data_IF_510355969103
#
_entry.id   IF_510355969103
#
_cell.length_a   1.000
_cell.length_b   1.000
_cell.length_c   1.000
_cell.angle_alpha   90.00
_cell.angle_beta   90.00
_cell.angle_gamma   90.00
#
_symmetry.space_group_name_H-M   'P 1'
#
loop_
_entity.id
_entity.type
_entity.pdbx_description
1 polymer ?
#
# COMPACT_ATOMS: atom_id res chain seq x y z
N UNK A 1 5.61 -15.01 26.20
CA UNK A 1 4.68 -15.21 25.16
C UNK A 1 5.14 -14.08 24.32
N UNK A 2 6.06 -14.00 23.58
CA UNK A 2 6.73 -13.15 22.19
C UNK A 2 5.50 -12.33 21.51
N UNK A 3 5.29 -11.04 21.72
CA UNK A 3 4.12 -10.30 21.64
C UNK A 3 4.22 -10.36 19.49
N UNK A 4 2.83 -10.67 18.99
CA UNK A 4 2.80 -10.44 17.42
C UNK A 4 3.93 -9.13 16.72
N UNK A 5 4.82 -9.58 16.55
CA UNK A 5 5.31 -7.56 16.27
C UNK A 5 4.75 -7.69 14.97
N UNK A 6 3.11 -6.46 15.63
CA UNK A 6 2.29 -5.77 14.73
C UNK A 6 3.31 -4.27 14.75
N UNK A 7 2.76 -3.75 13.61
CA UNK A 7 3.13 -2.15 13.56
C UNK A 7 2.27 -1.55 15.10
N UNK A 8 3.28 -0.50 15.79
CA UNK A 8 2.58 -0.02 16.41
C UNK A 8 1.43 1.01 16.36
N UNK A 9 0.69 0.69 17.52
CA UNK A 9 -0.66 1.13 17.06
C UNK A 9 -0.56 2.54 17.78
N UNK A 10 0.32 3.30 18.17
CA UNK A 10 0.53 4.60 18.70
C UNK A 10 0.16 5.89 17.35
N UNK A 11 -0.94 6.27 17.65
CA UNK A 11 -1.75 7.09 16.21
C UNK A 11 -1.23 8.64 17.35
N UNK A 12 0.02 9.58 16.77
CA UNK A 12 0.11 10.56 17.83
C UNK A 12 -0.85 11.49 17.16
N UNK A 13 -1.74 12.11 18.41
CA UNK A 13 -2.51 13.54 17.51
C UNK A 13 -1.99 14.52 17.04
N UNK A 14 -1.78 14.80 15.84
CA UNK A 14 -1.49 16.19 15.40
C UNK A 14 -2.42 17.38 15.61
N UNK A 15 -2.20 18.34 16.05
CA UNK A 15 -2.60 19.56 15.90
C UNK A 15 -2.65 20.45 14.84
N UNK A 16 -3.45 20.98 14.23
CA UNK A 16 -3.07 21.64 12.81
C UNK A 16 -3.62 23.33 12.92
N UNK A 17 -2.83 23.95 12.96
CA UNK A 17 -3.47 25.35 13.36
C UNK A 17 -4.33 25.79 12.22
N UNK A 18 -3.67 25.85 10.94
CA UNK A 18 -3.99 26.24 9.70
C UNK A 18 -4.50 25.46 8.42
N UNK A 19 -5.91 25.51 8.35
CA UNK A 19 -6.20 24.51 7.19
C UNK A 19 -6.80 25.44 5.82
N UNK A 20 -5.82 25.36 5.12
CA UNK A 20 -6.55 25.74 3.68
C UNK A 20 -7.61 25.38 2.98
N UNK A 21 -8.74 25.46 3.38
CA UNK A 21 -9.58 24.47 2.74
C UNK A 21 -9.71 25.27 1.50
N UNK A 22 -9.81 24.45 0.65
CA UNK A 22 -9.88 24.44 -1.02
C UNK A 22 -10.50 23.79 -1.65
N UNK A 23 -12.15 23.21 -0.34
CA UNK A 23 -12.81 22.44 -0.49
C UNK A 23 -12.79 20.94 -0.62
N UNK A 24 -13.94 19.83 -1.19
CA UNK A 24 -13.45 18.68 -1.33
C UNK A 24 -12.16 18.17 -2.28
N UNK A 25 -11.52 17.26 -2.10
CA UNK A 25 -10.39 17.14 -2.93
C UNK A 25 -10.96 16.39 -4.35
N UNK A 26 -10.69 17.06 -5.72
CA UNK A 26 -10.92 16.27 -6.69
C UNK A 26 -11.06 14.59 -7.07
N UNK A 27 -10.19 14.37 -6.87
CA UNK A 27 -10.19 13.05 -6.46
C UNK A 27 -9.23 12.38 -5.29
N UNK A 28 -9.87 11.35 -4.86
CA UNK A 28 -8.90 10.24 -3.54
C UNK A 28 -7.83 9.34 -4.08
N UNK A 29 -7.10 9.93 -4.52
CA UNK A 29 -6.16 8.55 -4.75
C UNK A 29 -5.43 7.53 -3.48
N UNK A 30 -5.52 6.57 -3.53
CA UNK A 30 -4.31 5.99 -2.70
C UNK A 30 -3.15 6.53 -2.64
N UNK A 31 -2.53 6.71 -1.11
CA UNK A 31 -1.05 7.38 -1.31
C UNK A 31 0.24 6.17 -1.34
N UNK A 32 -0.32 4.79 -0.95
CA UNK A 32 0.25 3.38 -1.20
C UNK A 32 1.03 3.32 -2.43
N UNK A 33 -0.11 3.76 -3.71
CA UNK A 33 -0.03 3.27 -4.68
C UNK A 33 1.34 3.77 -5.35
N UNK A 34 2.12 4.68 -5.40
CA UNK A 34 3.46 4.85 -5.53
C UNK A 34 4.40 4.17 -4.66
N UNK A 35 4.57 3.14 -3.90
CA UNK A 35 5.26 2.48 -3.30
C UNK A 35 5.07 1.27 -3.91
N UNK A 36 4.24 0.75 -4.55
CA UNK A 36 4.36 -0.69 -5.56
C UNK A 36 4.82 -0.40 -6.70
N UNK A 37 6.07 -1.31 -6.61
CA UNK A 37 6.59 -1.51 -7.98
C UNK A 37 5.37 -1.23 -9.61
N UNK A 38 6.14 -0.67 -10.67
CA UNK A 38 5.27 -0.65 -11.78
C UNK A 38 4.12 0.50 -11.83
N UNK A 39 3.92 0.99 -10.61
CA UNK A 39 2.81 2.50 -10.19
C UNK A 39 3.14 2.99 -11.89
N UNK A 40 4.36 3.87 -11.42
CA UNK A 40 4.73 4.92 -11.97
C UNK A 40 4.47 4.53 -13.98
N UNK A 41 5.14 3.57 -14.19
CA UNK A 41 4.73 3.15 -15.66
C UNK A 41 3.44 2.71 -16.11
N UNK A 42 2.57 2.30 -15.16
CA UNK A 42 1.25 2.09 -15.40
C UNK A 42 0.49 3.21 -15.65
N UNK A 43 0.65 4.32 -14.71
CA UNK A 43 0.67 5.28 -14.87
C UNK A 43 0.72 5.92 -15.99
N UNK A 44 1.93 6.47 -16.41
CA UNK A 44 2.37 6.93 -18.00
C UNK A 44 1.66 5.92 -19.16
N UNK A 45 1.81 4.70 -19.31
CA UNK A 45 1.61 4.39 -20.52
C UNK A 45 -0.33 3.94 -20.42
N UNK A 46 -0.53 4.05 -19.83
CA UNK A 46 -2.19 4.34 -19.23
C UNK A 46 -2.81 5.32 -19.86
N UNK A 47 -1.66 6.40 -19.38
CA UNK A 47 -2.24 8.29 -19.82
C UNK A 47 -1.81 8.25 -21.26
N UNK A 48 -1.14 7.52 -21.86
CA UNK A 48 -0.36 7.86 -22.93
C UNK A 48 -1.67 7.00 -24.17
N UNK A 49 -2.02 6.04 -23.75
CA UNK A 49 -3.03 5.58 -24.52
C UNK A 49 -4.69 6.02 -24.61
N UNK A 50 -5.07 6.83 -23.46
CA UNK A 50 -6.19 7.15 -23.57
C UNK A 50 -6.07 8.23 -24.50
N UNK A 51 -7.03 8.52 -25.04
CA UNK A 51 -7.22 9.18 -26.03
C UNK A 51 -8.60 9.57 -26.55
N UNK A 52 -8.44 11.42 -26.28
CA UNK A 52 -10.11 11.77 -25.99
C UNK A 52 -10.15 13.19 -26.89
N UNK A 53 -11.25 13.15 -27.67
CA UNK A 53 -10.87 14.44 -28.41
C UNK A 53 -12.21 15.23 -27.84
N UNK A 54 -11.65 16.85 -28.03
CA UNK A 54 -12.41 17.85 -27.75
C UNK A 54 -12.06 19.29 -27.18
N UNK A 55 -12.69 20.21 -26.83
CA UNK A 55 -11.97 20.91 -25.70
C UNK A 55 -11.12 20.31 -24.25
N UNK A 56 -9.79 20.97 -24.68
CA UNK A 56 -9.02 20.40 -23.74
C UNK A 56 -9.63 20.81 -21.99
N UNK A 57 -10.26 21.47 -21.65
CA UNK A 57 -11.13 21.14 -20.47
C UNK A 57 -11.77 19.98 -20.45
N UNK A 58 -12.45 19.66 -21.60
CA UNK A 58 -12.96 18.46 -21.36
C UNK A 58 -12.20 17.06 -21.88
N UNK A 59 -11.22 17.14 -22.69
CA UNK A 59 -10.02 16.53 -22.42
C UNK A 59 -9.42 15.63 -21.08
N UNK A 60 -9.11 17.10 -20.93
CA UNK A 60 -8.74 16.41 -19.54
C UNK A 60 -9.59 15.88 -18.28
N UNK A 61 -10.47 16.43 -18.08
CA UNK A 61 -11.61 15.93 -17.11
C UNK A 61 -11.81 14.36 -17.50
N UNK A 62 -12.10 14.29 -18.72
CA UNK A 62 -12.36 12.64 -19.35
C UNK A 62 -11.19 11.59 -19.20
N UNK A 63 -9.85 12.65 -19.42
CA UNK A 63 -8.76 11.80 -19.26
C UNK A 63 -7.96 11.59 -17.60
N UNK A 64 -8.66 11.86 -16.72
CA UNK A 64 -8.41 11.78 -15.23
C UNK A 64 -9.89 10.72 -15.16
N UNK A 65 -10.89 10.94 -15.81
CA UNK A 65 -12.21 9.53 -14.73
C UNK A 65 -11.74 8.42 -15.47
N UNK A 66 -11.19 8.24 -17.02
CA UNK A 66 -10.18 7.09 -16.88
C UNK A 66 -9.07 6.28 -16.53
N UNK A 67 -8.25 7.37 -16.38
CA UNK A 67 -7.19 6.75 -15.55
C UNK A 67 -7.51 6.41 -13.94
N UNK A 68 -8.81 7.41 -13.41
CA UNK A 68 -8.99 7.05 -11.99
C UNK A 68 -10.02 5.37 -12.07
N UNK A 69 -10.67 4.99 -12.97
CA UNK A 69 -10.81 3.96 -13.18
C UNK A 69 -10.10 2.79 -13.13
N UNK A 70 -8.81 2.55 -14.10
CA UNK A 70 -7.81 1.96 -14.91
C UNK A 70 -7.28 1.42 -13.59
N UNK A 71 -6.81 2.93 -12.69
CA UNK A 71 -6.11 2.52 -11.36
C UNK A 71 -6.78 1.57 -10.56
N UNK A 72 -8.14 2.21 -10.28
CA UNK A 72 -9.44 0.93 -9.41
C UNK A 72 -8.96 -0.57 -10.01
N UNK A 73 -9.19 -0.69 -10.68
CA UNK A 73 -9.08 -2.18 -11.78
C UNK A 73 -7.36 -2.41 -11.62
N UNK A 74 -6.43 -1.95 -11.78
CA UNK A 74 -5.03 -1.95 -11.14
C UNK A 74 -4.88 -2.56 -9.73
N UNK A 75 -5.04 -1.54 -8.71
CA UNK A 75 -5.16 -1.84 -7.61
C UNK A 75 -5.80 -3.26 -7.37
N UNK A 76 -6.94 -3.87 -7.60
CA UNK A 76 -7.38 -4.69 -7.42
C UNK A 76 -7.22 -6.29 -7.55
N UNK A 77 -6.39 -5.92 -8.58
CA UNK A 77 -5.65 -6.70 -9.12
C UNK A 77 -3.75 -7.10 -8.50
N UNK A 78 -3.64 -5.81 -7.94
CA UNK A 78 -2.27 -5.77 -7.62
C UNK A 78 -2.31 -6.16 -5.58
N UNK A 79 -3.32 -5.69 -5.20
CA UNK A 79 -3.46 -5.53 -3.68
C UNK A 79 -4.60 -6.47 -3.42
N UNK A 80 -5.27 -7.66 -4.58
CA UNK A 80 -6.32 -8.62 -2.97
C UNK A 80 -5.53 -9.74 -2.44
N UNK A 81 -4.37 -9.84 -2.65
CA UNK A 81 -3.71 -11.03 -1.80
C UNK A 81 -2.93 -10.09 -0.78
N UNK A 82 -2.52 -8.67 -0.23
CA UNK A 82 -1.51 -8.44 0.62
C UNK A 82 -1.93 -9.17 1.80
N UNK A 83 -3.58 -9.05 2.38
CA UNK A 83 -3.95 -9.92 3.57
C UNK A 83 -2.82 -11.29 3.65
N UNK A 84 -2.86 -12.50 2.73
CA UNK A 84 -2.91 -13.52 2.25
C UNK A 84 -1.38 -13.50 2.83
N UNK A 85 -0.50 -12.64 1.88
CA UNK A 85 0.87 -12.60 2.12
C UNK A 85 1.40 -12.13 3.55
N UNK A 86 0.46 -11.03 4.05
CA UNK A 86 1.27 -11.16 5.13
C UNK A 86 1.25 -12.48 6.19
N UNK A 87 -0.14 -12.91 5.73
CA UNK A 87 -0.27 -14.43 7.07
C UNK A 87 0.68 -15.30 6.66
N UNK A 88 0.99 -15.66 5.66
CA UNK A 88 2.09 -16.65 5.36
C UNK A 88 3.56 -15.98 5.30
N UNK A 89 3.44 -14.95 5.57
CA UNK A 89 4.71 -14.46 5.90
C UNK A 89 5.27 -14.68 7.51
N UNK A 90 4.06 -14.42 8.24
CA UNK A 90 3.76 -14.51 9.84
C UNK A 90 3.92 -16.08 10.31
N UNK A 91 3.54 -17.11 9.35
CA UNK A 91 3.52 -17.89 9.39
C UNK A 91 5.20 -18.42 9.01
N UNK A 92 5.61 -18.22 7.94
CA UNK A 92 7.28 -18.40 8.08
C UNK A 92 8.27 -17.70 8.98
N UNK A 93 7.87 -16.64 9.14
CA UNK A 93 8.24 -16.27 10.42
C UNK A 93 8.16 -17.38 11.82
N UNK A 94 7.01 -17.34 12.52
CA UNK A 94 6.51 -18.64 13.23
C UNK A 94 7.76 -20.01 13.30
N UNK A 95 7.32 -20.62 12.08
CA UNK A 95 8.42 -21.62 11.87
C UNK A 95 9.88 -21.22 12.27
N UNK A 96 10.58 -20.03 11.84
CA UNK A 96 12.24 -19.50 12.35
C UNK A 96 12.24 -19.60 13.59
N UNK A 97 11.14 -18.88 13.95
CA UNK A 97 11.37 -18.76 16.02
C UNK A 97 11.28 -19.97 16.24
N UNK A 98 10.30 -20.93 15.92
CA UNK A 98 10.25 -22.10 16.63
C UNK A 98 11.54 -23.02 16.87
N UNK A 99 11.98 -23.27 15.13
CA UNK A 99 13.38 -23.69 15.22
C UNK A 99 14.56 -23.06 16.06
N UNK A 100 14.66 -21.71 15.81
CA UNK A 100 15.32 -20.90 16.89
C UNK A 100 15.20 -20.81 18.53
N UNK A 101 14.22 -21.57 19.11
CA UNK A 101 14.02 -22.00 20.11
C UNK A 101 14.75 -23.45 20.70
N UNK A 102 14.49 -24.51 19.62
CA UNK A 102 15.23 -25.35 19.39
C UNK A 102 17.03 -25.59 19.43
N UNK A 103 16.85 -25.11 18.27
CA UNK A 103 18.42 -24.69 17.72
C UNK A 103 19.31 -23.56 17.35
N UNK A 104 20.47 -23.47 17.47
CA UNK A 104 21.02 -22.03 16.94
C UNK A 104 20.74 -22.25 15.16
N UNK A 105 19.59 -20.52 14.89
CA UNK A 105 19.78 -20.29 13.29
C UNK A 105 21.41 -19.84 12.65
N UNK A 106 21.10 -20.59 11.64
CA UNK A 106 22.42 -20.55 10.67
C UNK A 106 21.95 -18.94 9.91
N UNK A 107 22.94 -18.71 9.40
CA UNK A 107 23.46 -17.30 8.97
C UNK A 107 22.49 -16.68 7.88
N UNK A 108 22.03 -17.71 7.03
CA UNK A 108 20.89 -17.60 5.64
C UNK A 108 19.93 -17.33 6.35
N UNK A 109 19.17 -18.33 7.73
CA UNK A 109 18.03 -18.17 8.28
C UNK A 109 17.85 -17.02 8.85
N UNK A 110 18.82 -16.35 9.51
CA UNK A 110 18.71 -14.83 10.28
C UNK A 110 18.68 -14.31 9.09
N UNK A 111 18.64 -14.06 8.10
CA UNK A 111 19.20 -13.01 6.51
C UNK A 111 17.74 -13.25 6.16
N UNK A 112 17.00 -14.46 6.15
CA UNK A 112 15.37 -14.31 5.68
C UNK A 112 14.68 -13.80 6.59
N UNK A 113 14.79 -14.41 7.96
CA UNK A 113 14.14 -13.57 8.92
C UNK A 113 14.33 -12.01 8.94
N UNK A 114 15.27 -11.26 8.27
CA UNK A 114 15.33 -10.30 8.13
C UNK A 114 14.57 -9.27 7.00
N UNK A 115 14.83 -10.45 6.31
CA UNK A 115 13.93 -10.22 4.45
C UNK A 115 12.46 -10.42 5.26
N UNK A 116 12.01 -11.29 5.63
CA UNK A 116 10.65 -11.44 5.69
C UNK A 116 9.96 -10.50 6.67
N UNK A 117 10.84 -10.19 8.02
CA UNK A 117 10.44 -9.22 9.14
C UNK A 117 10.23 -8.05 7.71
N UNK A 118 11.53 -7.05 6.94
CA UNK A 118 11.30 -6.05 6.99
C UNK A 118 9.81 -6.25 5.65
N UNK A 119 9.46 -7.25 4.96
CA UNK A 119 8.82 -7.42 3.91
C UNK A 119 7.14 -6.92 4.63
N UNK A 120 7.17 -8.07 5.74
CA UNK A 120 6.42 -7.63 7.00
C UNK A 120 5.51 -6.47 6.98
N UNK A 121 6.86 -5.45 7.58
CA UNK A 121 6.95 -4.13 7.75
C UNK A 121 5.84 -3.76 6.74
N UNK A 122 6.87 -3.19 5.60
CA UNK A 122 6.63 -2.43 4.39
C UNK A 122 4.73 -2.95 3.87
N UNK A 123 4.56 -4.29 4.10
CA UNK A 123 3.17 -4.85 3.63
C UNK A 123 1.91 -4.19 4.58
N UNK A 124 2.20 -4.50 5.65
CA UNK A 124 1.61 -3.89 7.03
C UNK A 124 1.43 -2.66 7.16
N UNK A 125 1.96 -1.86 6.01
CA UNK A 125 2.65 -0.10 6.12
C UNK A 125 0.94 0.06 5.31
N UNK A 126 1.75 -0.36 3.75
CA UNK A 126 0.61 -0.05 2.75
C UNK A 126 -0.74 -0.90 3.01
N UNK A 127 -1.31 -1.69 3.91
CA UNK A 127 -2.85 -2.38 4.14
C UNK A 127 -3.13 -1.19 5.27
N UNK A 128 -1.97 -0.57 6.22
CA UNK A 128 -2.75 0.31 7.16
C UNK A 128 -2.91 1.68 6.29
N UNK A 129 -2.01 1.97 5.59
CA UNK A 129 -2.38 3.05 4.85
C UNK A 129 -3.97 3.12 3.85
N UNK A 130 -4.36 1.76 3.19
CA UNK A 130 -5.33 1.52 2.63
C UNK A 130 -6.71 1.71 3.71
N UNK A 131 -6.75 0.82 4.32
CA UNK A 131 -7.75 1.19 5.54
C UNK A 131 -7.99 3.03 6.17
N UNK A 132 -6.90 3.25 6.71
CA UNK A 132 -6.99 5.06 6.80
C UNK A 132 -7.50 5.59 5.93
N UNK A 133 -7.28 5.42 4.66
CA UNK A 133 -8.07 6.21 3.58
C UNK A 133 -9.60 5.90 2.92
N UNK A 134 -9.81 4.71 3.37
CA UNK A 134 -10.73 4.21 2.75
C UNK A 134 -11.92 4.53 4.28
N UNK A 135 -11.45 4.40 5.50
CA UNK A 135 -12.33 4.82 6.84
C UNK A 135 -12.61 6.45 6.70
N UNK A 136 -11.32 7.30 5.75
CA UNK A 136 -12.18 9.05 6.13
C UNK A 136 -12.62 9.22 4.56
N UNK A 137 -13.42 7.78 3.83
CA UNK A 137 -13.73 8.18 2.78
C UNK A 137 -15.57 8.06 2.63
N UNK A 138 -15.81 8.37 3.91
CA UNK A 138 -17.19 8.53 4.25
C UNK A 138 -17.89 10.31 3.39
#
# INVERSE_FOLDING_TARGET
>A
VAQLRGLSDHCPLVLVANEENWGPRPSRMLKCWKDIPDYQQFVRDKWIAIQVDGWGGFVLKEKFKRIKLALKEWHVAHSHNLPSRIDSLKGRISALEDKGEEEDLSAAELEELHGITSDIHSLSRRSASICWQQSRSR
#
